data_IF_360093566171
#
_entry.id   IF_360093566171
#
_cell.length_a   1.000
_cell.length_b   1.000
_cell.length_c   1.000
_cell.angle_alpha   90.00
_cell.angle_beta   90.00
_cell.angle_gamma   90.00
#
_symmetry.space_group_name_H-M   'P 1'
#
loop_
_entity.id
_entity.type
_entity.pdbx_description
1 polymer ?
#
# COMPACT_ATOMS: atom_id res chain seq x y z
N UNK A 1 6.24 -12.41 -3.29
CA UNK A 1 5.07 -11.84 -2.85
C UNK A 1 4.19 -12.74 -1.91
N UNK A 2 3.00 -12.43 -1.47
CA UNK A 2 2.00 -12.72 -0.32
C UNK A 2 1.40 -14.15 -0.87
N UNK A 3 1.84 -15.42 -0.24
CA UNK A 3 0.31 -16.70 -0.51
C UNK A 3 -0.08 -16.44 0.68
N UNK A 4 -1.29 -16.92 0.76
CA UNK A 4 -2.23 -17.24 1.81
C UNK A 4 -3.13 -18.48 1.13
N UNK A 5 -3.66 -19.53 2.19
CA UNK A 5 -4.21 -20.25 2.14
C UNK A 5 -4.55 -20.29 3.38
N UNK A 6 -6.21 -21.06 3.78
CA UNK A 6 -6.75 -21.63 4.83
C UNK A 6 -6.48 -23.08 4.83
N UNK A 7 -6.27 -23.55 6.45
CA UNK A 7 -5.82 -24.77 6.63
C UNK A 7 -6.95 -24.67 8.19
N UNK A 8 -8.55 -25.90 7.50
CA UNK A 8 -9.50 -25.73 8.95
C UNK A 8 -10.06 -24.22 9.06
N UNK A 9 -10.11 -23.42 10.43
CA UNK A 9 -10.19 -21.93 10.85
C UNK A 9 -9.01 -21.20 10.65
N UNK A 10 -7.88 -21.65 10.44
CA UNK A 10 -6.34 -20.51 10.83
C UNK A 10 -6.12 -19.95 9.11
N UNK A 11 -6.11 -18.80 8.85
CA UNK A 11 -5.40 -18.69 8.10
C UNK A 11 -3.55 -18.81 8.17
N UNK A 12 -2.91 -19.02 6.99
CA UNK A 12 -1.60 -19.29 6.79
C UNK A 12 -0.68 -18.54 5.58
N UNK A 13 -0.05 -17.98 6.19
CA UNK A 13 0.89 -17.06 5.20
C UNK A 13 1.96 -17.12 5.05
N UNK A 14 2.59 -17.33 3.54
CA UNK A 14 4.01 -17.58 3.06
C UNK A 14 4.49 -16.37 2.38
N UNK A 15 5.63 -15.46 2.44
CA UNK A 15 6.22 -14.63 1.97
C UNK A 15 7.46 -14.86 2.01
N UNK A 16 7.89 -14.08 1.33
CA UNK A 16 9.18 -14.34 0.03
C UNK A 16 10.55 -14.31 0.90
N UNK A 17 10.40 -13.47 1.98
CA UNK A 17 11.37 -12.94 2.93
C UNK A 17 11.10 -13.77 3.99
N UNK A 18 10.18 -14.68 4.41
CA UNK A 18 9.69 -15.77 5.34
C UNK A 18 9.06 -14.79 6.31
N UNK A 19 8.96 -15.89 7.97
CA UNK A 19 7.40 -15.22 8.64
C UNK A 19 7.62 -13.81 8.99
N UNK A 20 8.90 -13.45 9.45
CA UNK A 20 9.00 -11.80 9.83
C UNK A 20 8.43 -10.85 8.51
N UNK A 21 8.56 -11.09 7.55
CA UNK A 21 7.83 -10.44 6.28
C UNK A 21 6.31 -10.55 6.29
N UNK A 22 5.82 -11.90 7.01
CA UNK A 22 4.17 -11.47 6.71
C UNK A 22 3.50 -11.25 8.07
N UNK A 23 4.63 -10.88 9.13
CA UNK A 23 4.33 -10.50 10.34
C UNK A 23 4.17 -8.60 10.22
N UNK A 24 5.30 -8.37 9.43
CA UNK A 24 5.34 -6.97 9.43
C UNK A 24 4.04 -6.66 8.50
N UNK A 25 3.77 -7.44 7.27
CA UNK A 25 2.44 -7.11 6.42
C UNK A 25 1.85 -7.34 7.11
N UNK A 26 1.15 -7.91 8.41
CA UNK A 26 -0.36 -7.79 9.06
C UNK A 26 -0.06 -6.72 10.12
N UNK A 27 1.11 -6.42 10.56
CA UNK A 27 1.39 -4.70 11.60
C UNK A 27 0.79 -3.94 10.68
N UNK A 28 1.18 -3.90 9.05
CA UNK A 28 0.91 -2.67 8.35
C UNK A 28 -0.91 -2.83 7.92
N UNK A 29 -0.96 -4.02 7.92
CA UNK A 29 -2.71 -4.37 7.10
C UNK A 29 -3.11 -3.66 8.67
N UNK A 30 -3.06 -4.07 9.72
CA UNK A 30 -3.23 -3.21 11.04
C UNK A 30 -3.63 -1.86 11.04
N UNK A 31 -2.29 -1.61 11.08
CA UNK A 31 -2.47 0.16 11.08
C UNK A 31 -3.72 0.42 10.25
N UNK A 32 -3.32 0.60 8.68
CA UNK A 32 -4.11 0.60 7.82
C UNK A 32 -5.08 0.15 8.10
N UNK A 33 -5.92 -0.85 8.89
CA UNK A 33 -7.33 -1.16 9.53
C UNK A 33 -7.75 -0.18 10.04
N UNK A 34 -7.21 0.71 10.94
CA UNK A 34 -7.92 2.21 11.58
C UNK A 34 -8.32 3.04 10.96
N UNK A 35 -8.18 2.86 9.77
CA UNK A 35 -8.74 3.99 9.13
C UNK A 35 -8.44 5.36 9.62
N UNK A 36 -6.81 5.91 10.47
CA UNK A 36 -6.91 6.94 10.77
C UNK A 36 -5.63 7.52 9.89
N UNK A 37 -5.96 8.87 9.46
CA UNK A 37 -5.30 9.98 8.86
C UNK A 37 -3.30 9.81 8.70
N UNK A 38 -2.78 9.05 10.18
CA UNK A 38 -2.11 8.61 10.56
C UNK A 38 -1.27 7.33 10.06
N UNK A 39 -2.25 6.27 9.64
CA UNK A 39 -2.13 5.16 8.96
C UNK A 39 -0.89 5.16 8.19
N UNK A 40 -0.54 6.46 6.84
CA UNK A 40 0.35 6.54 6.04
C UNK A 40 1.66 6.94 6.48
N UNK A 41 2.25 7.55 7.95
CA UNK A 41 2.93 8.15 8.48
C UNK A 41 3.56 6.44 9.52
N UNK A 42 2.89 5.75 10.11
CA UNK A 42 3.32 4.76 10.43
C UNK A 42 3.86 3.70 9.47
N UNK A 43 2.90 3.94 8.63
CA UNK A 43 3.24 2.92 7.04
C UNK A 43 4.95 3.05 7.06
N UNK A 44 5.31 4.57 6.37
CA UNK A 44 6.36 4.92 5.74
C UNK A 44 7.06 4.72 7.02
N UNK A 45 7.06 5.05 8.48
CA UNK A 45 7.88 4.84 9.42
C UNK A 45 8.40 3.46 9.96
N UNK A 46 7.67 2.28 9.28
CA UNK A 46 8.06 1.12 9.69
C UNK A 46 8.55 0.22 8.52
N UNK A 47 8.28 0.99 7.52
CA UNK A 47 8.88 0.56 6.27
C UNK A 47 10.60 0.59 6.29
N UNK A 48 11.06 1.75 6.80
CA UNK A 48 12.44 2.01 7.15
C UNK A 48 13.31 1.30 8.49
N UNK A 49 12.25 0.11 9.11
CA UNK A 49 13.06 -0.50 9.91
C UNK A 49 12.83 -2.06 10.13
N UNK A 50 14.23 -2.33 10.51
CA UNK A 50 13.53 -4.43 10.68
C UNK A 50 11.86 -4.22 11.43
N UNK A 51 11.28 -5.44 10.85
CA UNK A 51 10.07 -5.84 11.79
C UNK A 51 10.46 -6.24 12.98
N UNK A 52 9.86 -5.40 14.47
CA UNK A 52 9.87 -6.12 15.71
C UNK A 52 9.18 -5.12 16.51
N UNK A 53 8.70 -5.74 17.20
CA UNK A 53 7.72 -4.92 19.17
C UNK A 53 8.46 -3.58 19.12
N UNK A 54 9.64 -3.41 19.29
CA UNK A 54 10.06 -2.30 19.14
C UNK A 54 10.09 -1.16 17.90
N UNK A 55 10.08 -1.83 16.99
CA UNK A 55 9.67 -1.21 15.59
C UNK A 55 8.25 -0.20 15.71
N UNK A 56 7.32 -1.84 16.09
CA UNK A 56 6.08 -1.14 15.99
C UNK A 56 5.63 -0.25 17.12
N UNK A 57 6.28 -0.42 18.35
CA UNK A 57 6.03 0.66 19.35
C UNK A 57 6.81 2.09 18.60
N UNK A 58 7.45 2.28 18.48
CA UNK A 58 8.55 3.15 17.75
C UNK A 58 7.34 4.12 16.73
N UNK A 59 7.14 3.10 15.82
CA UNK A 59 6.30 3.73 14.36
C UNK A 59 5.08 4.28 15.15
N UNK A 60 4.45 3.84 16.05
CA UNK A 60 3.42 3.90 16.97
C UNK A 60 3.18 5.26 17.16
N UNK A 61 4.07 5.69 18.40
CA UNK A 61 4.71 7.14 18.87
C UNK A 61 4.80 8.05 18.28
N UNK A 62 5.71 7.50 16.98
CA UNK A 62 5.94 8.66 15.52
C UNK A 62 5.05 9.49 15.11
N UNK A 63 3.80 8.15 14.73
CA UNK A 63 2.63 8.56 14.14
C UNK A 63 1.50 8.82 15.11
N UNK A 64 1.25 8.87 16.71
CA UNK A 64 1.00 9.01 16.97
C UNK A 64 -0.36 8.16 17.09
N UNK A 65 -0.34 6.95 16.57
CA UNK A 65 -1.21 5.70 16.68
C UNK A 65 -1.11 4.85 18.26
N UNK A 66 -2.31 4.53 18.50
CA UNK A 66 -2.27 3.26 19.49
C UNK A 66 -1.51 2.29 19.27
N UNK A 67 -0.37 2.20 20.03
CA UNK A 67 0.17 0.85 19.99
C UNK A 67 -0.61 -0.68 20.33
N UNK A 68 -1.38 -0.38 21.73
CA UNK A 68 -1.97 -1.27 22.19
C UNK A 68 -3.38 -2.26 21.41
N UNK A 69 -3.56 -1.00 20.29
CA UNK A 69 -4.74 -1.43 19.49
C UNK A 69 -3.95 -2.16 18.09
N UNK A 70 -3.51 -1.71 17.42
CA UNK A 70 -2.56 -2.52 16.52
C UNK A 70 -1.74 -3.44 16.91
N UNK A 71 -1.06 -3.46 18.18
CA UNK A 71 -0.73 -4.95 18.69
C UNK A 71 -2.25 -6.13 18.70
N UNK A 72 -3.00 -5.83 19.70
CA UNK A 72 -3.92 -6.38 19.64
C UNK A 72 -4.80 -6.75 18.38
N UNK A 73 -4.64 -6.05 17.20
CA UNK A 73 -5.07 -6.38 15.59
C UNK A 73 -4.24 -7.37 15.49
N UNK A 74 -2.80 -7.66 14.87
CA UNK A 74 -1.74 -8.18 14.62
C UNK A 74 -1.99 -9.30 15.16
N UNK A 75 -2.71 -10.08 16.64
CA UNK A 75 -2.84 -11.12 17.39
C UNK A 75 -4.29 -11.40 17.05
N UNK A 76 -5.03 -11.05 16.53
CA UNK A 76 -6.14 -11.76 15.92
C UNK A 76 -6.51 -11.68 14.81
N UNK A 77 -7.75 -12.61 14.81
CA UNK A 77 -8.26 -12.92 13.12
C UNK A 77 -8.50 -12.41 12.58
N UNK A 78 -8.82 -10.97 13.24
CA UNK A 78 -8.80 -9.65 12.42
C UNK A 78 -7.81 -9.16 11.64
N UNK A 79 -6.74 -8.94 12.08
CA UNK A 79 -5.47 -9.00 11.50
C UNK A 79 -5.12 -9.86 10.44
N UNK A 80 -5.64 -11.11 10.79
CA UNK A 80 -5.16 -12.27 9.55
C UNK A 80 -6.44 -11.96 8.51
N UNK A 81 -7.14 -11.56 8.74
CA UNK A 81 -8.55 -11.31 7.77
C UNK A 81 -7.94 -10.04 6.91
N UNK A 82 -7.66 -8.81 7.55
CA UNK A 82 -7.26 -7.65 7.03
C UNK A 82 -5.70 -7.95 5.82
N UNK A 83 -5.36 -9.13 6.27
CA UNK A 83 -3.79 -9.17 5.37
C UNK A 83 -4.44 -10.31 4.51
N UNK A 84 -5.32 -11.03 4.53
CA UNK A 84 -5.64 -11.89 3.39
C UNK A 84 -6.56 -10.72 2.18
N UNK A 85 -7.46 -9.88 2.63
CA UNK A 85 -8.04 -8.56 2.05
C UNK A 85 -7.11 -7.93 1.37
N UNK A 86 -5.70 -7.62 1.90
CA UNK A 86 -5.08 -6.97 1.37
C UNK A 86 -4.05 -8.37 -0.16
N UNK A 87 -3.92 -9.02 0.28
CA UNK A 87 -3.60 -10.82 -0.77
C UNK A 87 -4.61 -10.19 -1.96
N UNK A 88 -5.79 -10.77 -1.29
CA UNK A 88 -6.82 -10.62 -2.74
C UNK A 88 -6.95 -9.52 -3.54
N UNK A 89 -6.79 -8.21 -2.85
CA UNK A 89 -6.45 -7.38 -3.61
C UNK A 89 -5.56 -7.36 -4.66
N UNK A 90 -4.28 -7.72 -4.21
CA UNK A 90 -3.31 -7.68 -4.88
C UNK A 90 -3.52 -8.66 -6.36
N UNK A 91 -3.75 -10.08 -5.52
CA UNK A 91 -3.94 -11.11 -6.61
C UNK A 91 -5.34 -10.83 -8.05
N UNK A 92 -6.44 -10.17 -7.54
CA UNK A 92 -7.40 -9.46 -8.22
C UNK A 92 -6.90 -8.28 -9.24
N UNK A 93 -5.84 -8.33 -9.98
CA UNK A 93 -4.98 -6.84 -10.37
C UNK A 93 -4.41 -7.41 -11.91
N UNK A 94 -5.38 -7.33 -12.26
CA UNK A 94 -4.64 -7.49 -14.05
C UNK A 94 -3.87 -6.33 -14.90
N UNK A 95 -2.88 -6.96 -15.57
CA UNK A 95 -2.21 -8.04 -15.64
C UNK A 95 -1.73 -7.96 -14.25
N UNK A 96 -1.58 -9.41 -14.04
CA UNK A 96 -1.03 -10.20 -12.36
C UNK A 96 0.33 -9.46 -12.48
N UNK A 97 0.73 -8.94 -11.14
CA UNK A 97 2.03 -8.18 -10.72
C UNK A 97 2.84 -8.94 -10.49
N UNK A 98 4.10 -9.19 -10.99
CA UNK A 98 5.16 -9.71 -10.51
C UNK A 98 6.21 -9.53 -10.10
N UNK A 99 6.24 -8.31 -9.21
CA UNK A 99 7.52 -8.25 -8.37
C UNK A 99 6.94 -7.06 -7.57
N UNK A 100 7.86 -6.65 -6.48
CA UNK A 100 7.33 -5.08 -5.64
C UNK A 100 8.73 -4.37 -5.35
N UNK A 101 8.68 -3.21 -5.15
CA UNK A 101 7.60 -2.46 -5.31
C UNK A 101 7.08 -2.41 -6.53
N UNK A 102 5.35 -2.61 -6.91
CA UNK A 102 4.88 -2.01 -8.30
C UNK A 102 3.77 -1.12 -7.71
N UNK A 103 3.52 -0.58 -9.17
CA UNK A 103 2.53 0.90 -8.67
C UNK A 103 1.55 0.34 -9.59
N UNK A 104 0.24 0.45 -9.50
CA UNK A 104 -1.03 0.34 -10.34
C UNK A 104 -1.77 1.46 -9.96
N UNK A 105 -2.51 1.85 -11.24
CA UNK A 105 -2.77 3.08 -11.85
C UNK A 105 -4.34 3.27 -12.08
N UNK A 106 -5.63 3.31 -11.37
CA UNK A 106 -6.66 3.07 -12.22
C UNK A 106 -7.21 1.60 -12.52
N UNK A 107 -6.58 0.93 -11.16
CA UNK A 107 -7.00 -0.47 -11.32
C UNK A 107 -6.19 -1.22 -12.04
N UNK A 108 -5.47 -0.85 -13.29
CA UNK A 108 -4.45 -1.77 -13.92
C UNK A 108 -3.46 -1.82 -14.04
N UNK A 109 -2.16 -2.62 -14.01
CA UNK A 109 -1.10 -2.42 -14.11
C UNK A 109 -0.45 -2.37 -15.49
N UNK A 110 0.34 -1.46 -15.46
CA UNK A 110 1.38 -1.50 -16.75
C UNK A 110 2.48 -0.83 -16.59
N UNK A 111 4.05 -1.96 -17.44
CA UNK A 111 4.98 -1.90 -16.86
C UNK A 111 5.46 -0.46 -17.33
N UNK A 112 5.02 0.31 -18.10
CA UNK A 112 5.79 1.84 -18.51
C UNK A 112 5.30 2.57 -16.64
N UNK A 113 4.07 2.55 -17.02
CA UNK A 113 3.14 3.74 -15.71
C UNK A 113 4.56 3.38 -14.38
N UNK A 114 4.17 2.23 -14.12
CA UNK A 114 5.01 1.81 -12.97
C UNK A 114 6.24 2.14 -12.71
N UNK A 115 7.05 1.91 -14.25
CA UNK A 115 8.41 2.56 -14.14
C UNK A 115 8.23 3.71 -14.13
N UNK A 116 7.70 4.66 -14.85
CA UNK A 116 7.84 6.09 -14.62
C UNK A 116 7.20 6.88 -13.50
N UNK A 117 6.50 5.94 -12.68
CA UNK A 117 5.71 6.41 -11.79
C UNK A 117 6.65 6.09 -10.31
N UNK A 118 7.82 5.26 -10.47
CA UNK A 118 8.70 4.65 -9.40
C UNK A 118 9.69 6.00 -9.63
N UNK A 119 10.17 6.56 -11.02
CA UNK A 119 10.88 7.81 -11.23
C UNK A 119 10.59 8.59 -10.92
N UNK A 120 9.05 9.08 -11.30
CA UNK A 120 8.39 10.92 -10.83
C UNK A 120 7.04 10.45 -10.77
N UNK A 121 6.46 10.43 -9.75
CA UNK A 121 4.82 9.91 -9.71
C UNK A 121 3.74 10.83 -10.21
N UNK A 122 4.68 12.12 -9.68
CA UNK A 122 3.63 13.19 -9.97
C UNK A 122 3.32 13.62 -11.26
N UNK A 123 4.98 13.28 -12.14
CA UNK A 123 4.24 13.34 -13.78
C UNK A 123 3.78 12.56 -14.11
N UNK A 124 4.15 10.89 -13.84
CA UNK A 124 2.96 9.90 -14.79
C UNK A 124 1.51 10.45 -14.26
N UNK A 125 1.08 10.79 -12.77
CA UNK A 125 -0.27 10.78 -12.63
C UNK A 125 -0.38 11.86 -13.28
N UNK A 126 -0.03 13.34 -13.64
CA UNK A 126 -0.29 13.91 -14.83
C UNK A 126 -0.31 13.27 -16.08
N UNK A 127 0.57 12.83 -16.40
CA UNK A 127 -0.33 12.03 -17.85
C UNK A 127 -1.15 11.22 -17.96
N UNK A 128 -1.19 10.27 -16.90
CA UNK A 128 -2.33 9.63 -16.85
C UNK A 128 -3.99 10.18 -16.59
N UNK A 129 -3.77 11.30 -16.01
CA UNK A 129 -4.83 12.55 -15.67
C UNK A 129 -5.45 12.89 -17.16
N UNK A 130 -3.95 13.32 -17.96
CA UNK A 130 -4.31 13.91 -19.28
C UNK A 130 -5.03 13.21 -19.94
N UNK A 131 -4.71 11.86 -20.15
CA UNK A 131 -4.88 10.57 -21.26
C UNK A 131 -6.47 10.64 -20.80
N UNK A 132 -6.96 10.29 -19.40
CA UNK A 132 -8.18 10.06 -19.19
C UNK A 132 -8.99 11.21 -19.95
N UNK A 133 -8.79 12.78 -19.39
CA UNK A 133 -9.53 13.59 -20.26
C UNK A 133 -9.63 13.42 -21.86
N UNK A 134 -8.25 13.00 -22.79
CA UNK A 134 -8.93 13.01 -24.24
C UNK A 134 -9.52 11.80 -24.18
N UNK A 135 -9.37 10.88 -23.89
CA UNK A 135 -10.76 9.68 -23.99
C UNK A 135 -12.27 10.29 -23.45
N UNK A 136 -12.23 10.98 -22.45
CA UNK A 136 -13.69 11.83 -22.52
C UNK A 136 -14.02 12.61 -23.65
N UNK A 137 -13.25 13.22 -24.81
CA UNK A 137 -13.66 14.15 -25.61
C UNK A 137 -14.11 13.75 -26.85
N UNK A 138 -13.83 12.09 -27.13
CA UNK A 138 -14.31 11.56 -28.06
C UNK A 138 -15.81 10.88 -28.36
N UNK A 139 -16.26 11.02 -27.24
CA UNK A 139 -17.96 10.62 -27.27
C UNK A 139 -18.63 10.46 -25.36
N UNK A 140 -18.84 11.90 -25.50
CA UNK A 140 -19.69 12.34 -24.19
C UNK A 140 -20.54 11.86 -24.05
N UNK A 141 -20.75 10.51 -23.30
CA UNK A 141 -22.01 10.01 -22.40
C UNK A 141 -21.98 10.29 -20.97
N UNK A 142 -22.72 10.62 -20.12
CA UNK A 142 -22.68 11.66 -18.83
C UNK A 142 -23.08 10.35 -17.88
N UNK A 143 -22.17 9.37 -16.55
CA UNK A 143 -22.68 9.33 -15.23
C UNK A 143 -21.64 8.79 -14.76
N UNK A 144 -21.54 9.05 -13.26
CA UNK A 144 -21.09 8.41 -12.20
C UNK A 144 -19.98 8.68 -11.68
N UNK A 145 -19.38 9.93 -10.88
CA UNK A 145 -17.85 9.56 -10.34
C UNK A 145 -17.26 8.60 -9.27
N UNK A 146 -17.72 7.28 -9.78
CA UNK A 146 -17.35 6.41 -8.99
C UNK A 146 -16.13 5.77 -9.77
N UNK A 147 -15.07 5.30 -9.13
CA UNK A 147 -13.53 4.93 -9.35
C UNK A 147 -12.60 5.91 -9.93
N UNK A 148 -12.69 6.85 -8.71
CA UNK A 148 -11.09 6.42 -7.96
C UNK A 148 -11.36 5.09 -7.32
N UNK A 149 -10.69 3.85 -7.48
CA UNK A 149 -10.39 3.00 -6.08
C UNK A 149 -9.63 3.61 -5.30
N UNK A 150 -10.19 4.55 -4.26
CA UNK A 150 -8.92 5.52 -2.96
C UNK A 150 -10.33 5.16 -2.31
N UNK A 151 -10.07 4.73 -1.47
CA UNK A 151 -11.83 4.27 -0.14
C UNK A 151 -12.73 5.74 -0.05
N UNK A 152 -13.65 5.29 -0.43
CA UNK A 152 -14.65 6.63 -0.67
C UNK A 152 -14.92 7.06 0.97
N UNK A 153 -13.66 7.27 1.76
CA UNK A 153 -14.00 8.10 2.78
C UNK A 153 -12.88 8.99 3.45
N UNK A 154 -11.80 8.97 2.74
CA UNK A 154 -10.53 9.64 2.61
C UNK A 154 -10.56 10.87 2.06
N UNK A 155 -10.52 12.41 2.99
CA UNK A 155 -10.39 13.49 2.75
C UNK A 155 -8.65 13.53 2.45
N UNK A 156 -8.04 13.49 1.31
CA UNK A 156 -6.48 13.63 0.98
C UNK A 156 -6.02 14.88 2.36
N UNK A 157 -5.49 13.95 3.38
CA UNK A 157 -4.29 14.92 4.10
C UNK A 157 -3.08 15.88 3.40
N UNK A 158 -3.26 17.00 3.81
CA UNK A 158 -1.84 17.82 2.79
C UNK A 158 -0.44 17.52 3.25
N UNK A 159 -0.11 15.85 3.27
CA UNK A 159 0.79 15.56 4.02
C UNK A 159 1.21 14.28 2.81
N UNK A 160 0.76 14.78 1.46
CA UNK A 160 1.24 13.91 0.30
C UNK A 160 2.38 13.91 0.06
N UNK A 161 2.98 15.15 0.36
CA UNK A 161 4.64 15.15 0.25
C UNK A 161 5.33 14.17 1.60
N UNK A 162 4.82 13.49 2.32
CA UNK A 162 5.96 12.87 3.09
C UNK A 162 5.95 11.27 2.51
N UNK A 163 4.84 10.92 1.97
CA UNK A 163 4.80 9.81 0.99
C UNK A 163 5.37 9.82 0.01
N UNK A 164 6.11 10.80 -0.72
CA UNK A 164 6.85 11.02 -1.29
C UNK A 164 8.45 10.92 -1.25
N UNK A 165 8.72 11.61 0.44
CA UNK A 165 9.77 11.42 0.51
C UNK A 165 10.16 10.09 1.43
N UNK A 166 8.85 9.33 1.94
CA UNK A 166 9.35 7.89 2.29
C UNK A 166 9.47 6.96 0.75
N UNK A 167 9.01 6.76 0.10
CA UNK A 167 9.41 6.03 -1.09
C UNK A 167 10.35 6.29 -1.77
N UNK A 168 10.26 7.46 -2.13
CA UNK A 168 12.20 7.90 -2.77
C UNK A 168 13.19 7.27 -1.99
N UNK A 169 13.27 8.10 -0.44
CA UNK A 169 14.42 7.39 0.45
C UNK A 169 14.59 5.60 0.16
N UNK A 170 13.28 4.81 0.35
CA UNK A 170 13.50 3.52 0.46
C UNK A 170 14.02 3.02 -1.02
N UNK A 171 13.86 3.88 -2.16
CA UNK A 171 14.27 3.03 -3.04
C UNK A 171 16.05 4.15 -3.41
N UNK A 172 16.31 4.82 -2.98
CA UNK A 172 17.53 5.13 -2.76
C UNK A 172 18.22 4.25 -1.54
N UNK A 173 17.98 4.10 -0.72
CA UNK A 173 18.51 3.69 0.73
C UNK A 173 18.83 1.74 0.11
N UNK A 174 17.97 0.92 -0.57
CA UNK A 174 17.98 -0.53 -1.49
C UNK A 174 18.28 -0.06 -2.62
N UNK A 175 19.53 0.73 -3.09
CA UNK A 175 19.90 1.20 -4.30
C UNK A 175 19.23 1.16 -5.76
N UNK A 176 17.87 1.03 -5.41
CA UNK A 176 17.25 0.75 -6.94
C UNK A 176 16.77 2.02 -7.96
N UNK A 177 17.65 3.15 -7.72
CA UNK A 177 18.15 4.37 -8.43
C UNK A 177 19.47 4.70 -8.73
N UNK A 178 19.78 3.98 -10.03
CA UNK A 178 21.55 4.79 -9.93
C UNK A 178 21.35 6.09 -10.71
N UNK A 179 21.94 7.00 -11.09
CA UNK A 179 21.92 8.38 -11.25
C UNK A 179 21.94 8.53 -13.04
#
# INVERSE_FOLDING_TARGET
>A
MLQQRRMYNTWIFNCQHGPLECWGNKIQACALGQNSSKDMEFVNCFMSVHPSEHSLFKCSQLAGMDYPEIKRCVNSEVGSELLVRYGDITNRILPPVKYVPSIVLNGKYDANFDTNARRNLLRTLSEVYLQKQNMIQENVVPIDHRFLVINKNYRLPSHFYDIYGALQKTMYHNGFVNN
#
